data_IF_784124240741
#
_entry.id   IF_784124240741
#
_cell.length_a   1.000
_cell.length_b   1.000
_cell.length_c   1.000
_cell.angle_alpha   90.00
_cell.angle_beta   90.00
_cell.angle_gamma   90.00
#
_symmetry.space_group_name_H-M   'P 1'
#
loop_
_entity.id
_entity.type
_entity.pdbx_description
1 polymer ?
#
# COMPACT_ATOMS: atom_id res chain seq x y z
N UNK A 1 9.15 42.75 44.94
CA UNK A 1 9.31 42.59 43.47
C UNK A 1 8.84 40.91 42.38
N UNK A 2 7.61 40.53 42.63
CA UNK A 2 7.27 39.55 41.86
C UNK A 2 7.49 39.31 40.07
N UNK A 3 8.49 38.62 40.08
CA UNK A 3 9.03 38.68 38.07
C UNK A 3 7.77 37.53 37.84
N UNK A 4 6.55 38.24 36.92
CA UNK A 4 5.95 37.21 36.60
C UNK A 4 6.43 36.68 35.23
N UNK A 5 6.53 35.60 35.14
CA UNK A 5 7.06 34.72 34.06
C UNK A 5 5.81 34.38 32.97
N UNK A 6 5.95 34.92 31.93
CA UNK A 6 4.73 34.42 30.80
C UNK A 6 5.36 33.37 30.26
N UNK A 7 4.60 32.31 30.21
CA UNK A 7 4.40 30.84 29.26
C UNK A 7 4.66 31.58 27.71
N UNK A 8 5.65 31.13 27.05
CA UNK A 8 5.29 30.73 25.44
C UNK A 8 3.69 30.10 25.00
N UNK A 9 3.61 31.16 24.17
CA UNK A 9 2.14 30.33 23.32
C UNK A 9 2.81 29.59 22.19
N UNK A 10 1.73 28.54 22.35
CA UNK A 10 2.06 27.69 21.38
C UNK A 10 1.81 28.43 19.91
N UNK A 11 2.02 27.55 18.63
CA UNK A 11 2.17 28.36 17.59
C UNK A 11 0.95 27.87 16.83
N UNK A 12 0.17 28.76 16.28
CA UNK A 12 -0.91 28.57 15.36
C UNK A 12 -0.77 26.95 14.86
N UNK A 13 -2.02 26.52 14.71
CA UNK A 13 -2.19 24.88 13.90
C UNK A 13 -2.09 25.37 12.50
N UNK A 14 -1.35 24.36 11.75
CA UNK A 14 -1.15 25.15 10.71
C UNK A 14 -2.43 24.75 10.07
N UNK A 15 -3.40 25.66 9.48
CA UNK A 15 -4.81 25.19 8.45
C UNK A 15 -3.79 24.06 7.20
N UNK A 16 -4.64 22.74 6.84
CA UNK A 16 -4.40 22.10 5.92
C UNK A 16 -4.62 23.11 4.92
N UNK A 17 -3.98 23.29 3.52
CA UNK A 17 -4.55 23.81 2.18
C UNK A 17 -5.20 22.71 1.92
N UNK A 18 -6.49 23.46 1.50
CA UNK A 18 -7.49 22.36 0.82
C UNK A 18 -7.28 21.89 -0.49
N UNK A 19 -6.88 21.10 -0.63
CA UNK A 19 -6.68 20.44 -2.29
C UNK A 19 -7.50 21.02 -3.18
N UNK A 20 -6.65 21.69 -4.28
CA UNK A 20 -7.88 22.01 -4.69
C UNK A 20 -8.79 21.39 -6.20
N UNK A 21 -9.43 21.45 -6.52
CA UNK A 21 -10.28 20.63 -7.31
C UNK A 21 -9.01 19.50 -8.47
N UNK A 22 -9.56 18.19 -8.59
CA UNK A 22 -8.72 17.64 -9.42
C UNK A 22 -8.61 18.12 -10.89
N UNK A 23 -7.54 17.75 -11.87
CA UNK A 23 -7.51 17.77 -12.47
C UNK A 23 -8.95 17.23 -13.24
N UNK A 24 -9.76 18.05 -14.49
CA UNK A 24 -11.26 17.73 -14.47
C UNK A 24 -10.91 16.12 -16.18
N UNK A 25 -9.60 15.76 -16.67
CA UNK A 25 -9.54 14.36 -16.98
C UNK A 25 -8.96 13.39 -16.10
N UNK A 26 -8.97 13.54 -14.90
CA UNK A 26 -8.02 12.36 -13.69
C UNK A 26 -9.72 11.56 -13.74
N UNK A 27 -9.13 9.79 -14.32
CA UNK A 27 -10.22 9.04 -14.77
C UNK A 27 -10.10 8.49 -12.97
N UNK A 28 -9.52 8.89 -12.01
CA UNK A 28 -9.75 8.59 -10.64
C UNK A 28 -10.30 9.28 -9.73
N UNK A 29 -10.72 11.03 -10.54
CA UNK A 29 -11.16 11.88 -9.65
C UNK A 29 -12.48 11.33 -8.72
N UNK A 30 -13.15 10.80 -9.20
CA UNK A 30 -14.71 10.52 -9.36
C UNK A 30 -15.04 8.76 -8.75
N UNK A 31 -14.06 8.45 -8.35
CA UNK A 31 -14.53 7.09 -7.87
C UNK A 31 -13.15 5.74 -7.62
N UNK A 32 -13.95 4.71 -7.26
CA UNK A 32 -12.68 3.82 -6.75
C UNK A 32 -12.01 2.86 -8.13
N UNK A 33 -10.63 2.80 -8.65
CA UNK A 33 -9.73 1.89 -9.51
C UNK A 33 -10.21 0.94 -8.37
N UNK A 34 -10.19 -0.41 -9.08
CA UNK A 34 -10.21 -1.99 -8.29
C UNK A 34 -8.77 -2.64 -8.46
N UNK A 35 -7.80 -2.84 -7.70
CA UNK A 35 -6.83 -3.75 -8.42
C UNK A 35 -6.51 -4.84 -7.29
N UNK A 36 -5.37 -6.12 -8.02
CA UNK A 36 -5.57 -7.22 -6.71
C UNK A 36 -4.03 -7.53 -6.55
N UNK A 37 -4.09 -8.07 -5.62
CA UNK A 37 -2.66 -8.34 -5.10
C UNK A 37 -1.96 -9.60 -5.92
N UNK A 38 -0.89 -9.59 -6.40
CA UNK A 38 -0.15 -10.48 -6.71
C UNK A 38 -0.24 -12.25 -6.29
N UNK A 39 -0.57 -12.11 -5.00
CA UNK A 39 -0.31 -13.26 -4.40
C UNK A 39 -2.07 -14.33 -4.36
N UNK A 40 -3.17 -13.26 -4.69
CA UNK A 40 -4.14 -13.39 -4.80
C UNK A 40 -4.92 -14.65 -5.82
N UNK A 41 -3.98 -14.55 -7.01
CA UNK A 41 -3.83 -15.12 -7.76
C UNK A 41 -2.99 -16.58 -7.69
N UNK A 42 -3.03 -17.87 -8.36
CA UNK A 42 -3.03 -19.40 -8.20
C UNK A 42 -1.47 -19.44 -9.39
N UNK A 43 -0.37 -19.62 -8.75
CA UNK A 43 0.45 -20.10 -9.25
C UNK A 43 1.65 -19.54 -8.99
N UNK A 44 3.43 -20.04 -9.47
CA UNK A 44 4.30 -19.39 -9.11
C UNK A 44 4.42 -18.22 -9.30
N UNK A 45 5.42 -17.28 -8.93
CA UNK A 45 6.19 -15.87 -9.39
C UNK A 45 6.06 -16.05 -10.39
N UNK A 46 5.85 -15.15 -11.48
CA UNK A 46 6.15 -15.27 -12.75
C UNK A 46 7.73 -14.43 -13.16
N UNK A 47 8.30 -15.16 -13.24
CA UNK A 47 9.63 -14.81 -13.59
C UNK A 47 10.62 -14.36 -15.59
N UNK A 48 9.34 -14.66 -16.22
CA UNK A 48 9.78 -14.74 -17.62
C UNK A 48 8.39 -14.12 -18.52
N UNK A 49 8.56 -13.59 -20.09
CA UNK A 49 7.54 -12.91 -19.91
C UNK A 49 6.33 -13.91 -20.60
N UNK A 50 6.53 -15.06 -20.80
CA UNK A 50 5.47 -15.78 -21.23
C UNK A 50 4.43 -16.03 -20.18
N UNK A 51 5.00 -16.32 -18.67
CA UNK A 51 3.75 -16.56 -17.53
C UNK A 51 3.56 -15.48 -17.60
N UNK A 52 4.16 -13.50 -17.59
CA UNK A 52 3.62 -12.34 -16.84
C UNK A 52 2.66 -12.52 -18.12
N UNK A 53 2.33 -12.67 -19.27
CA UNK A 53 1.13 -12.28 -20.22
C UNK A 53 -0.11 -13.21 -19.60
N UNK A 54 -0.16 -14.53 -19.05
CA UNK A 54 -0.91 -15.60 -18.73
C UNK A 54 -1.56 -14.97 -17.60
N UNK A 55 -0.35 -14.33 -16.58
CA UNK A 55 -1.04 -13.89 -15.31
C UNK A 55 -1.91 -12.78 -15.33
N UNK A 56 -0.82 -11.99 -16.18
CA UNK A 56 -2.19 -10.68 -15.99
C UNK A 56 -3.05 -10.66 -17.22
N UNK A 57 -3.43 -11.68 -18.00
CA UNK A 57 -4.87 -12.18 -18.41
C UNK A 57 -5.98 -12.63 -17.41
N UNK A 58 -5.08 -13.36 -16.41
CA UNK A 58 -6.45 -13.61 -15.12
C UNK A 58 -6.77 -12.55 -14.55
N UNK A 59 -5.95 -11.53 -14.30
CA UNK A 59 -6.10 -10.21 -14.01
C UNK A 59 -7.23 -9.37 -14.74
N UNK A 60 -7.00 -9.36 -15.99
CA UNK A 60 -7.89 -8.63 -16.89
C UNK A 60 -9.17 -9.56 -16.81
N UNK A 61 -9.43 -10.76 -16.80
CA UNK A 61 -10.42 -12.12 -16.61
C UNK A 61 -11.03 -11.78 -15.54
N UNK A 62 -10.65 -11.13 -14.39
CA UNK A 62 -11.15 -11.12 -12.99
C UNK A 62 -11.69 -9.56 -13.19
N UNK A 63 -11.51 -8.53 -14.10
CA UNK A 63 -11.96 -7.39 -14.29
C UNK A 63 -11.12 -6.19 -13.32
N UNK A 64 -10.24 -6.35 -12.93
CA UNK A 64 -9.30 -5.47 -11.98
C UNK A 64 -8.56 -4.59 -13.08
N UNK A 65 -8.84 -3.38 -12.89
CA UNK A 65 -7.98 -1.92 -13.10
C UNK A 65 -6.01 -2.60 -13.40
N UNK A 66 -5.72 -2.89 -12.26
CA UNK A 66 -4.28 -2.98 -11.72
C UNK A 66 -4.22 -4.65 -10.76
N UNK A 67 -2.87 -4.56 -11.08
CA UNK A 67 -1.82 -5.46 -10.19
C UNK A 67 -1.01 -5.12 -9.14
N UNK A 68 -0.96 -5.19 -8.36
CA UNK A 68 -0.04 -4.68 -6.94
C UNK A 68 1.40 -5.92 -7.27
N UNK A 69 2.40 -5.43 -7.63
CA UNK A 69 3.36 -6.68 -7.57
C UNK A 69 3.78 -6.88 -6.26
N UNK A 70 4.42 -7.90 -5.57
CA UNK A 70 5.26 -8.55 -4.56
C UNK A 70 6.82 -8.23 -4.91
N UNK A 71 7.62 -7.94 -3.73
CA UNK A 71 9.04 -8.20 -3.56
C UNK A 71 9.24 -8.71 -2.12
N UNK A 72 8.84 -9.79 -2.14
CA UNK A 72 8.86 -10.78 -0.70
C UNK A 72 10.11 -11.69 -0.47
N UNK A 73 9.70 -12.66 0.51
CA UNK A 73 11.17 -13.27 1.25
C UNK A 73 11.20 -14.18 0.25
N UNK A 74 10.03 -14.79 -0.60
CA UNK A 74 10.36 -15.98 -1.73
C UNK A 74 11.81 -15.49 -2.84
N UNK A 75 12.31 -16.73 -2.81
CA UNK A 75 13.73 -16.49 -3.80
C UNK A 75 12.90 -16.11 -5.18
N UNK A 76 12.04 -16.31 -5.77
CA UNK A 76 11.57 -15.72 -6.99
C UNK A 76 10.95 -14.02 -6.94
N UNK A 77 10.78 -13.69 -5.79
CA UNK A 77 10.02 -12.58 -5.83
C UNK A 77 11.17 -11.32 -4.95
N UNK A 78 12.11 -11.95 -4.08
CA UNK A 78 13.33 -11.43 -3.51
C UNK A 78 14.60 -11.66 -5.07
N UNK A 79 14.63 -12.38 -6.02
CA UNK A 79 15.40 -12.61 -7.18
C UNK A 79 15.03 -10.94 -8.09
N UNK A 80 13.62 -10.58 -7.77
CA UNK A 80 13.27 -9.27 -8.63
C UNK A 80 14.22 -7.88 -8.19
N UNK A 81 14.43 -7.82 -7.09
CA UNK A 81 15.63 -7.02 -6.68
C UNK A 81 16.77 -6.81 -7.78
N UNK A 82 17.21 -7.51 -8.07
CA UNK A 82 17.94 -7.97 -9.16
C UNK A 82 18.12 -7.93 -10.50
N UNK A 83 16.68 -7.65 -10.77
CA UNK A 83 16.39 -7.71 -12.36
C UNK A 83 17.05 -6.38 -13.12
N UNK A 84 17.07 -6.48 -14.04
CA UNK A 84 17.57 -5.78 -15.06
C UNK A 84 16.58 -4.60 -15.81
N UNK A 85 16.94 -3.71 -16.17
CA UNK A 85 15.68 -2.76 -16.78
C UNK A 85 15.04 -3.27 -17.84
N UNK A 86 15.37 -4.10 -18.48
CA UNK A 86 14.89 -4.48 -19.65
C UNK A 86 13.71 -5.80 -19.31
N UNK A 87 14.09 -6.94 -18.14
CA UNK A 87 13.06 -7.71 -17.35
C UNK A 87 11.90 -6.43 -16.92
N UNK A 88 12.22 -5.69 -16.17
CA UNK A 88 11.23 -5.12 -15.83
C UNK A 88 10.22 -4.12 -16.77
N UNK A 89 10.81 -3.70 -17.99
CA UNK A 89 9.90 -2.81 -19.12
C UNK A 89 9.10 -4.14 -19.87
N UNK A 90 9.66 -5.56 -19.91
CA UNK A 90 9.02 -6.75 -20.52
C UNK A 90 7.59 -6.66 -19.41
N UNK A 91 7.47 -6.82 -18.23
CA UNK A 91 6.29 -6.65 -17.26
C UNK A 91 5.43 -5.68 -17.50
N UNK A 92 6.06 -4.48 -17.73
CA UNK A 92 5.56 -3.19 -18.30
C UNK A 92 4.89 -4.14 -19.99
N UNK A 93 5.38 -3.84 -20.47
CA UNK A 93 4.67 -4.21 -21.87
C UNK A 93 3.57 -5.16 -21.70
N UNK A 94 4.10 -6.30 -21.11
CA UNK A 94 2.82 -7.20 -21.02
C UNK A 94 2.13 -7.44 -20.32
N UNK A 95 1.67 -5.75 -19.24
CA UNK A 95 0.49 -5.12 -18.74
C UNK A 95 -0.05 -4.79 -19.64
N UNK A 96 0.40 -3.71 -20.50
CA UNK A 96 -0.16 -2.71 -21.34
C UNK A 96 -0.59 -3.83 -22.45
N UNK A 97 -0.17 -5.08 -23.12
CA UNK A 97 -0.64 -5.69 -23.70
C UNK A 97 -1.93 -6.26 -23.14
N UNK A 98 -2.30 -6.48 -21.78
CA UNK A 98 -3.53 -7.01 -21.26
C UNK A 98 -4.17 -5.76 -21.11
N UNK A 99 -4.02 -4.59 -21.02
CA UNK A 99 -5.04 -3.42 -20.50
C UNK A 99 -4.84 -3.43 -19.08
N UNK A 100 -4.12 -4.02 -18.31
CA UNK A 100 -3.62 -3.98 -16.59
C UNK A 100 -2.55 -3.20 -16.32
N UNK A 101 -2.77 -2.21 -15.35
CA UNK A 101 -1.81 -1.09 -15.18
C UNK A 101 -0.74 -2.05 -13.62
N UNK A 102 0.32 -1.36 -13.40
CA UNK A 102 0.90 -1.99 -12.87
C UNK A 102 0.41 -0.43 -11.85
N UNK A 103 -0.09 -1.04 -10.53
CA UNK A 103 -0.73 -0.01 -9.69
C UNK A 103 0.58 0.46 -8.53
N UNK A 104 1.58 -0.81 -8.01
CA UNK A 104 2.59 -0.52 -7.23
C UNK A 104 3.12 -1.57 -7.16
N UNK A 105 4.10 -1.71 -6.58
CA UNK A 105 4.94 -2.92 -6.00
C UNK A 105 5.00 -2.83 -4.05
N UNK A 106 4.76 -3.59 -3.96
CA UNK A 106 4.59 -4.02 -1.87
C UNK A 106 5.88 -4.79 -1.84
N UNK A 107 6.99 -3.54 -0.89
CA UNK A 107 8.41 -4.34 -0.62
C UNK A 107 8.26 -4.96 0.59
N UNK A 108 7.43 -6.19 0.80
CA UNK A 108 7.46 -6.94 2.04
C UNK A 108 8.62 -7.37 2.18
N UNK A 109 9.90 -8.10 1.62
CA UNK A 109 10.91 -8.69 1.93
C UNK A 109 11.75 -7.45 3.26
N UNK A 110 11.35 -6.45 3.53
CA UNK A 110 11.70 -5.45 4.78
C UNK A 110 11.53 -5.97 5.98
N UNK A 111 10.75 -6.82 5.74
CA UNK A 111 10.21 -7.97 7.01
C UNK A 111 11.65 -8.92 7.37
N UNK A 112 12.23 -9.43 6.25
CA UNK A 112 13.52 -10.32 6.91
C UNK A 112 14.48 -9.49 6.71
N UNK A 113 14.77 -8.05 6.02
CA UNK A 113 15.63 -7.51 6.03
C UNK A 113 15.26 -6.19 6.84
N UNK A 114 14.93 -6.29 8.23
CA UNK A 114 14.81 -4.98 8.62
C UNK A 114 15.27 -3.38 8.66
N UNK A 115 14.56 -2.39 8.28
CA UNK A 115 14.99 -1.02 8.48
C UNK A 115 15.39 -0.88 9.98
N UNK A 116 14.77 -1.36 10.97
CA UNK A 116 15.01 -0.93 12.52
C UNK A 116 16.16 -2.46 12.98
N UNK A 117 16.54 -3.10 12.22
CA UNK A 117 17.32 -4.03 12.81
C UNK A 117 18.63 -3.45 13.39
N UNK A 118 19.09 -4.11 14.60
CA UNK A 118 20.20 -3.61 15.62
C UNK A 118 21.38 -4.12 15.18
N UNK A 119 21.52 -4.75 14.01
CA UNK A 119 22.83 -5.43 13.01
C UNK A 119 22.78 -3.94 12.08
N UNK A 120 23.97 -3.18 11.81
CA UNK A 120 24.23 -2.24 10.98
C UNK A 120 24.17 -3.10 9.65
N UNK A 121 24.84 -3.92 9.40
CA UNK A 121 25.01 -4.65 7.86
C UNK A 121 23.19 -4.44 7.10
N UNK A 122 22.23 -5.37 8.33
CA UNK A 122 20.98 -5.49 8.03
C UNK A 122 20.22 -4.23 7.49
N UNK A 123 20.76 -3.00 8.41
CA UNK A 123 20.07 -2.01 8.04
C UNK A 123 20.23 -1.30 6.78
N UNK A 124 22.02 -1.32 6.07
CA UNK A 124 22.52 -0.92 5.15
C UNK A 124 21.72 -2.08 4.38
N UNK A 125 21.79 -2.84 4.13
CA UNK A 125 20.80 -3.63 3.05
C UNK A 125 19.24 -3.52 2.58
N UNK A 126 19.36 -2.94 3.96
CA UNK A 126 17.38 -2.50 3.60
C UNK A 126 17.25 -1.42 2.83
N UNK A 127 18.39 -0.44 3.13
CA UNK A 127 18.72 0.78 2.17
C UNK A 127 18.87 0.75 0.59
N UNK A 128 19.94 -0.39 0.48
CA UNK A 128 19.95 -1.06 -1.28
C UNK A 128 18.96 -1.66 -1.56
N UNK A 129 17.88 -2.19 -0.56
CA UNK A 129 16.64 -3.10 -1.07
C UNK A 129 15.48 -1.77 -1.41
N UNK A 130 15.33 -0.50 -0.68
CA UNK A 130 14.82 0.32 -1.24
C UNK A 130 14.69 1.12 -2.12
N UNK A 131 16.25 1.20 -2.24
CA UNK A 131 16.89 2.16 -3.78
C UNK A 131 16.43 1.09 -5.12
N UNK A 132 16.35 -0.40 -4.74
CA UNK A 132 15.87 -1.15 -6.30
C UNK A 132 14.60 -1.48 -5.59
N UNK A 133 13.93 -1.31 -4.80
CA UNK A 133 12.42 -1.15 -4.68
C UNK A 133 12.02 0.02 -5.76
N UNK A 134 12.51 1.49 -5.72
CA UNK A 134 12.35 2.70 -6.47
C UNK A 134 12.58 2.39 -7.70
N UNK A 135 13.46 1.95 -8.01
CA UNK A 135 13.85 1.59 -9.54
C UNK A 135 13.14 0.75 -10.35
N UNK A 136 12.60 -0.71 -9.68
CA UNK A 136 11.61 -1.38 -9.87
C UNK A 136 10.31 -0.37 -10.25
N UNK A 137 9.92 -0.12 -9.37
CA UNK A 137 8.44 0.80 -9.99
C UNK A 137 8.76 1.56 -10.89
N UNK A 138 9.79 2.58 -10.84
CA UNK A 138 10.24 3.33 -12.46
C UNK A 138 10.04 2.75 -13.47
N UNK A 139 10.62 1.25 -13.70
CA UNK A 139 11.10 0.90 -15.07
C UNK A 139 9.79 0.11 -14.87
N UNK A 140 8.98 -0.50 -14.30
CA UNK A 140 7.66 -1.30 -14.61
C UNK A 140 6.86 -0.14 -14.49
N UNK A 141 7.03 1.01 -14.33
CA UNK A 141 5.67 1.85 -14.54
C UNK A 141 5.08 2.30 -13.38
N UNK A 142 5.25 1.55 -12.27
CA UNK A 142 4.24 1.88 -11.38
C UNK A 142 4.79 3.16 -10.16
N UNK A 143 3.65 3.98 -10.15
CA UNK A 143 3.62 4.77 -9.17
C UNK A 143 3.92 5.15 -7.80
N UNK A 144 3.87 3.40 -7.10
CA UNK A 144 3.61 3.70 -5.86
C UNK A 144 4.56 2.58 -5.37
N UNK A 145 5.61 2.87 -4.72
CA UNK A 145 6.40 1.38 -3.84
C UNK A 145 5.76 1.79 -2.55
N UNK A 146 4.74 0.67 -1.99
CA UNK A 146 4.17 0.27 -1.02
C UNK A 146 5.41 -0.17 0.11
N UNK A 147 5.37 0.78 1.28
CA UNK A 147 6.86 0.01 2.59
C UNK A 147 5.46 -0.83 3.49
N UNK A 148 5.58 -1.74 4.05
CA UNK A 148 5.12 -1.95 5.17
C UNK A 148 5.78 -1.65 6.37
N UNK A 149 5.02 -1.18 7.13
CA UNK A 149 5.30 -0.12 8.49
C UNK A 149 6.40 -0.80 9.65
N UNK A 150 6.69 -1.98 9.59
CA UNK A 150 7.68 -2.94 10.51
C UNK A 150 8.69 -2.07 10.51
N UNK A 151 9.10 -1.99 11.67
CA UNK A 151 10.72 -1.69 11.85
C UNK A 151 11.15 -2.84 12.03
N UNK A 152 10.87 -3.73 12.67
CA UNK A 152 11.41 -5.12 12.85
C UNK A 152 10.19 -6.09 12.60
N UNK A 153 10.59 -7.43 11.99
CA UNK A 153 9.46 -8.25 11.74
C UNK A 153 10.11 -9.51 12.74
N UNK A 154 11.04 -10.11 12.58
CA UNK A 154 11.29 -11.39 12.90
C UNK A 154 12.48 -10.92 14.37
N UNK A 155 12.66 -9.82 13.81
CA UNK A 155 13.61 -9.58 15.70
C UNK A 155 12.48 -8.46 16.44
N UNK A 156 13.21 -8.45 17.40
CA UNK A 156 12.49 -7.68 19.23
C UNK A 156 12.99 -6.35 18.12
N UNK A 157 12.09 -5.38 18.40
CA UNK A 157 12.69 -4.03 17.83
C UNK A 157 13.30 -3.39 19.01
N UNK A 158 14.76 -2.80 19.23
CA UNK A 158 15.32 -2.18 20.15
C UNK A 158 14.66 -0.47 20.38
N UNK A 159 15.48 0.13 21.25
CA UNK A 159 14.97 1.74 21.43
C UNK A 159 15.20 2.43 19.94
N UNK A 160 16.36 2.21 19.28
CA UNK A 160 16.29 2.96 17.94
C UNK A 160 16.11 2.52 16.80
N UNK A 161 15.16 1.44 17.03
CA UNK A 161 14.56 1.16 15.71
C UNK A 161 13.68 1.93 14.75
N UNK A 162 12.41 2.61 15.86
CA UNK A 162 11.74 3.68 15.03
C UNK A 162 12.40 4.49 14.25
N UNK A 163 13.47 5.23 14.69
CA UNK A 163 14.43 5.92 14.51
C UNK A 163 15.54 5.80 13.20
N UNK A 164 15.61 4.34 12.99
CA UNK A 164 16.30 3.87 12.03
C UNK A 164 15.23 3.53 10.84
N UNK A 165 13.98 3.26 11.07
CA UNK A 165 13.38 3.17 9.81
C UNK A 165 12.88 4.38 9.40
N UNK A 166 12.74 5.59 10.39
CA UNK A 166 12.56 7.02 9.56
C UNK A 166 13.43 7.68 9.18
N UNK A 167 14.83 7.18 9.43
CA UNK A 167 15.99 7.81 8.69
C UNK A 167 16.08 7.15 7.58
N UNK A 168 15.67 5.84 6.98
CA UNK A 168 15.68 4.92 6.13
C UNK A 168 14.62 5.78 4.84
N UNK A 169 13.03 6.31 5.16
CA UNK A 169 12.44 6.92 5.00
C UNK A 169 12.79 7.92 4.26
N UNK A 170 13.90 9.23 4.92
CA UNK A 170 13.85 10.36 4.77
C UNK A 170 15.33 9.71 3.88
N UNK A 171 16.31 9.52 4.07
CA UNK A 171 17.15 8.87 2.99
C UNK A 171 16.91 8.85 1.68
N UNK A 172 15.64 8.53 1.95
CA UNK A 172 15.03 7.72 0.35
C UNK A 172 14.38 8.81 -0.34
N UNK A 173 13.42 9.47 0.28
CA UNK A 173 12.89 10.87 -0.72
C UNK A 173 13.89 11.20 -1.87
N UNK A 174 14.88 12.10 -1.71
CA UNK A 174 15.38 12.49 -2.95
C UNK A 174 15.84 11.58 -3.96
N UNK A 175 15.77 10.47 -4.00
CA UNK A 175 15.88 9.11 -5.42
C UNK A 175 14.28 9.23 -5.37
N UNK A 176 13.51 8.83 -4.28
CA UNK A 176 11.82 8.62 -5.18
C UNK A 176 11.72 9.73 -5.73
N UNK A 177 11.63 10.91 -5.40
CA UNK A 177 11.30 12.35 -5.91
C UNK A 177 12.05 12.40 -7.57
N UNK A 178 13.21 11.78 -7.39
CA UNK A 178 13.87 11.98 -8.53
C UNK A 178 13.04 10.97 -9.98
N UNK A 179 13.20 9.53 -9.41
CA UNK A 179 11.98 8.50 -10.14
C UNK A 179 10.51 8.89 -10.22
N UNK A 180 10.00 9.97 -9.55
CA UNK A 180 8.65 9.98 -9.77
C UNK A 180 7.70 9.15 -9.26
N UNK A 181 8.01 8.37 -8.07
CA UNK A 181 7.42 7.49 -7.28
C UNK A 181 7.58 7.51 -6.35
N UNK A 182 6.22 7.54 -5.88
CA UNK A 182 5.60 7.80 -4.46
C UNK A 182 5.96 6.22 -3.22
N UNK A 183 6.28 7.33 -2.24
CA UNK A 183 6.44 6.11 -0.95
C UNK A 183 5.11 6.12 -0.37
N UNK A 184 4.81 4.97 -0.17
CA UNK A 184 3.33 4.71 0.61
C UNK A 184 3.78 3.52 2.16
N UNK A 185 3.39 4.77 3.01
CA UNK A 185 3.55 3.41 4.13
C UNK A 185 2.31 2.90 4.38
N UNK A 186 2.28 1.86 4.39
CA UNK A 186 1.05 0.92 5.11
C UNK A 186 1.36 0.71 6.33
N UNK A 187 0.12 0.84 7.31
CA UNK A 187 -0.14 0.67 8.85
C UNK A 187 -0.20 -0.92 8.84
N UNK A 188 0.55 -1.49 10.16
CA UNK A 188 0.52 -3.18 9.67
C UNK A 188 0.00 -3.66 11.38
N UNK A 189 -0.53 -5.29 10.96
CA UNK A 189 -0.69 -5.72 12.25
C UNK A 189 0.44 -6.37 13.23
N UNK A 190 1.83 -6.21 13.24
CA UNK A 190 2.49 -6.39 14.09
C UNK A 190 3.03 -5.28 14.93
N UNK A 191 4.35 -5.33 15.01
CA UNK A 191 5.00 -3.82 15.61
C UNK A 191 5.70 -2.84 15.19
N UNK A 192 5.21 -1.91 14.63
CA UNK A 192 5.90 -0.67 14.18
C UNK A 192 4.98 0.24 13.87
N UNK A 193 4.92 1.36 12.82
CA UNK A 193 3.75 1.60 12.33
C UNK A 193 2.34 1.04 12.07
N UNK A 194 1.77 0.97 13.31
CA UNK A 194 0.27 -0.18 13.34
C UNK A 194 -1.09 0.92 12.93
N UNK A 195 -0.94 2.27 12.73
CA UNK A 195 -2.05 2.64 12.84
C UNK A 195 -1.66 4.33 11.49
N UNK A 196 -2.39 4.31 11.40
CA UNK A 196 -2.44 5.67 9.85
C UNK A 196 -2.60 6.79 10.60
N UNK A 197 -2.67 7.05 12.17
CA UNK A 197 -2.44 8.55 12.69
C UNK A 197 -1.40 8.35 13.00
N UNK A 198 -0.07 7.27 13.01
CA UNK A 198 1.11 7.03 13.74
C UNK A 198 1.87 6.76 11.92
N UNK A 199 1.35 6.44 10.77
CA UNK A 199 1.87 6.81 9.70
C UNK A 199 1.95 8.50 9.43
N UNK A 200 0.95 9.04 9.42
CA UNK A 200 0.85 10.69 9.53
C UNK A 200 1.86 11.08 10.72
N UNK A 201 2.36 10.96 11.55
CA UNK A 201 3.25 11.54 12.26
C UNK A 201 4.63 11.28 11.40
N UNK A 202 5.17 10.54 10.84
CA UNK A 202 5.95 10.11 9.31
C UNK A 202 5.68 10.94 8.42
N UNK A 203 4.72 11.44 7.98
CA UNK A 203 4.19 11.92 6.58
C UNK A 203 4.83 13.43 7.08
N UNK A 204 4.16 13.69 8.11
CA UNK A 204 4.40 15.33 8.49
C UNK A 204 5.85 15.34 9.11
N UNK A 205 6.39 14.40 9.52
CA UNK A 205 7.89 15.12 9.93
C UNK A 205 9.07 15.22 8.86
N UNK A 206 8.56 14.47 7.60
CA UNK A 206 9.64 14.43 6.85
C UNK A 206 9.08 15.50 5.90
N UNK A 207 8.01 16.12 5.63
CA UNK A 207 6.83 16.83 5.06
C UNK A 207 7.26 16.54 3.42
N UNK A 208 7.70 15.97 3.29
CA UNK A 208 7.55 15.27 1.57
C UNK A 208 6.66 15.24 0.60
N UNK A 209 6.09 15.67 -0.70
CA UNK A 209 4.73 14.83 -1.28
C UNK A 209 5.69 13.56 -1.85
N UNK A 210 6.62 12.94 -1.45
CA UNK A 210 7.05 11.59 -2.62
C UNK A 210 6.92 10.40 -1.12
N UNK A 211 6.74 11.14 0.20
CA UNK A 211 5.91 10.21 1.23
C UNK A 211 4.79 10.27 1.48
N UNK A 212 3.86 9.24 1.95
CA UNK A 212 2.64 9.20 1.76
C UNK A 212 1.76 8.14 2.65
N UNK A 213 0.81 7.99 3.13
CA UNK A 213 -0.27 6.64 3.47
C UNK A 213 -0.59 5.52 2.21
N UNK A 214 -0.91 4.83 2.66
CA UNK A 214 -1.01 3.52 2.11
C UNK A 214 -1.70 2.55 3.23
N UNK A 215 -2.77 2.77 3.19
CA UNK A 215 -3.73 2.00 4.24
C UNK A 215 -4.06 0.92 4.44
N UNK A 216 -4.17 -0.16 5.66
CA UNK A 216 -4.72 -1.28 5.04
C UNK A 216 -6.01 -1.23 6.53
N UNK A 217 -7.25 -1.41 5.91
CA UNK A 217 -8.17 -1.32 6.92
C UNK A 217 -8.63 -2.80 7.30
N UNK A 218 -7.72 -4.19 6.69
CA UNK A 218 -7.65 -5.19 7.74
C UNK A 218 -6.86 -4.79 9.02
N UNK A 219 -5.55 -4.30 8.76
CA UNK A 219 -5.00 -3.81 10.29
C UNK A 219 -5.34 -2.94 10.97
N UNK A 220 -6.04 -1.98 10.89
CA UNK A 220 -7.09 -0.94 11.77
C UNK A 220 -8.33 -2.26 12.84
N UNK A 221 -8.77 -3.16 11.73
CA UNK A 221 -9.19 -3.80 12.68
C UNK A 221 -8.69 -4.74 13.53
N UNK A 222 -7.38 -5.23 12.82
CA UNK A 222 -6.44 -6.38 13.55
C UNK A 222 -5.93 -5.69 14.97
N UNK A 223 -5.39 -4.59 15.04
CA UNK A 223 -5.23 -4.02 16.07
C UNK A 223 -5.70 -3.85 16.66
N UNK A 224 -7.59 -3.85 16.29
CA UNK A 224 -8.41 -3.12 17.46
C UNK A 224 -9.00 -1.45 17.18
N UNK A 225 -8.33 -0.49 16.52
CA UNK A 225 -8.54 0.58 16.22
C UNK A 225 -9.67 0.76 15.95
N UNK A 226 -10.33 2.09 16.41
CA UNK A 226 -11.23 2.80 15.51
C UNK A 226 -11.41 3.45 14.30
N UNK A 227 -11.96 3.20 13.27
CA UNK A 227 -11.74 3.39 11.78
C UNK A 227 -12.22 4.57 11.63
N UNK A 228 -13.28 5.26 12.46
CA UNK A 228 -13.63 6.88 12.87
C UNK A 228 -12.47 7.87 13.12
N UNK A 229 -11.39 7.44 14.00
CA UNK A 229 -10.20 8.12 13.87
C UNK A 229 -9.17 7.78 13.06
N UNK A 230 -8.92 6.44 12.53
CA UNK A 230 -7.98 6.28 11.71
C UNK A 230 -8.16 6.88 9.89
N UNK A 231 -9.14 5.99 9.46
CA UNK A 231 -9.71 6.76 8.56
C UNK A 231 -9.19 8.36 8.16
N UNK A 232 -10.03 9.00 9.13
CA UNK A 232 -9.88 10.70 8.20
C UNK A 232 -8.39 11.02 8.55
N UNK A 233 -8.12 10.26 9.58
CA UNK A 233 -6.45 11.13 9.87
C UNK A 233 -5.40 10.79 8.49
N UNK A 234 -5.66 10.34 7.33
CA UNK A 234 -5.13 10.14 6.34
C UNK A 234 -5.56 10.83 5.37
N UNK A 235 -6.74 11.71 5.38
CA UNK A 235 -7.37 12.45 4.33
C UNK A 235 -5.59 13.29 3.91
N UNK A 236 -5.91 13.31 2.60
CA UNK A 236 -5.50 13.91 1.66
C UNK A 236 -4.19 13.58 1.31
N UNK A 237 -3.52 12.51 1.91
CA UNK A 237 -2.10 11.77 2.10
C UNK A 237 -2.56 10.07 1.90
N UNK A 238 -3.46 9.58 1.05
CA UNK A 238 -4.31 8.04 0.76
C UNK A 238 -3.71 7.82 -0.67
N UNK A 239 -2.41 7.28 -0.85
CA UNK A 239 -2.06 7.32 -2.34
C UNK A 239 -2.75 6.20 -3.17
N UNK A 240 -2.74 5.19 -2.16
CA UNK A 240 -4.06 4.04 -2.59
C UNK A 240 -4.26 3.25 -1.06
N UNK A 241 -4.76 2.39 -1.20
CA UNK A 241 -5.65 1.24 0.03
C UNK A 241 -5.46 0.01 -0.16
N UNK A 242 -5.56 -0.80 0.90
CA UNK A 242 -5.64 -2.24 0.84
C UNK A 242 -6.97 -2.24 1.27
N UNK A 243 -7.74 -2.87 0.91
CA UNK A 243 -9.27 -3.73 1.30
C UNK A 243 -8.85 -5.50 1.49
N UNK A 244 -8.35 -5.28 2.86
CA UNK A 244 -8.03 -6.87 3.66
C UNK A 244 -9.50 -7.10 4.60
N UNK A 245 -9.55 -8.63 4.75
CA UNK A 245 -10.49 -8.84 5.43
C UNK A 245 -9.01 -9.72 6.47
N UNK A 246 -9.65 -9.40 7.72
CA UNK A 246 -9.19 -10.17 9.10
C UNK A 246 -9.98 -10.87 10.01
N UNK A 247 -9.32 -11.99 10.41
CA UNK A 247 -9.76 -12.56 11.95
C UNK A 247 -8.48 -11.97 13.48
N UNK A 248 -9.00 -11.82 14.72
CA UNK A 248 -8.37 -12.02 15.53
C UNK A 248 -7.03 -13.05 15.79
N UNK A 249 -5.81 -12.48 15.28
CA UNK A 249 -4.67 -13.80 15.41
C UNK A 249 -5.08 -14.11 13.78
N UNK A 250 -5.56 -13.59 12.73
CA UNK A 250 -5.43 -14.55 11.89
C UNK A 250 -5.57 -13.26 10.81
N UNK A 251 -4.26 -12.61 10.37
CA UNK A 251 -4.28 -11.41 9.97
C UNK A 251 -4.46 -11.53 8.17
N UNK A 252 -4.58 -13.10 7.85
CA UNK A 252 -3.86 -13.16 6.43
C UNK A 252 -4.81 -14.56 6.22
N UNK A 253 -5.25 -14.90 5.17
CA UNK A 253 -5.96 -15.93 4.18
C UNK A 253 -7.65 -16.22 4.59
N UNK A 254 -8.34 -14.56 5.39
CA UNK A 254 -9.47 -14.68 5.01
C UNK A 254 -9.79 -13.91 4.25
N UNK A 255 -11.46 -14.67 3.87
CA UNK A 255 -12.10 -14.59 2.72
C UNK A 255 -12.72 -12.68 3.22
N UNK A 256 -12.98 -12.15 1.72
CA UNK A 256 -13.66 -11.46 2.20
C UNK A 256 -15.31 -10.81 2.64
N UNK A 257 -15.17 -10.70 3.44
CA UNK A 257 -16.95 -10.42 3.99
C UNK A 257 -17.35 -11.87 5.27
N UNK A 258 -15.85 -12.70 5.68
CA UNK A 258 -16.01 -13.35 6.81
C UNK A 258 -14.89 -12.74 7.91
N UNK A 259 -14.58 -11.86 7.47
CA UNK A 259 -13.76 -11.36 8.88
C UNK A 259 -14.42 -10.43 9.91
N UNK A 260 -13.71 -9.18 10.42
CA UNK A 260 -14.06 -8.55 11.16
C UNK A 260 -14.59 -7.21 10.85
N UNK A 261 -13.54 -6.87 9.52
CA UNK A 261 -13.52 -5.36 9.16
C UNK A 261 -15.16 -4.76 9.30
N UNK A 262 -15.22 -3.45 9.73
CA UNK A 262 -16.86 -2.61 9.48
C UNK A 262 -16.81 -2.09 7.87
N UNK A 263 -16.55 -2.94 7.33
CA UNK A 263 -16.95 -2.86 5.53
C UNK A 263 -17.68 -1.37 5.61
N UNK A 264 -19.20 -1.32 6.09
CA UNK A 264 -20.15 -0.58 5.88
C UNK A 264 -19.47 0.76 6.36
N UNK A 265 -19.20 1.19 7.62
CA UNK A 265 -18.57 2.35 8.18
C UNK A 265 -16.92 2.63 7.78
N UNK A 266 -16.45 1.59 6.99
CA UNK A 266 -14.99 2.46 6.42
C UNK A 266 -15.55 3.00 5.22
N UNK A 267 -16.48 2.02 4.42
CA UNK A 267 -16.59 2.81 3.23
C UNK A 267 -17.72 4.06 3.34
N UNK A 268 -18.48 4.16 4.07
CA UNK A 268 -19.17 5.76 4.19
C UNK A 268 -18.07 6.74 4.87
N UNK A 269 -16.72 6.69 5.64
CA UNK A 269 -15.78 6.94 6.07
C UNK A 269 -14.61 7.47 4.55
N UNK A 270 -14.92 6.54 4.13
CA UNK A 270 -13.91 6.96 2.67
C UNK A 270 -14.98 8.06 1.83
N UNK A 271 -16.64 7.93 1.99
CA UNK A 271 -17.51 8.58 1.62
C UNK A 271 -17.61 10.13 1.63
N UNK A 272 -17.41 10.25 2.60
CA UNK A 272 -17.93 11.35 3.75
C UNK A 272 -16.57 12.41 3.44
N UNK A 273 -15.39 11.82 3.17
CA UNK A 273 -13.74 12.84 2.78
C UNK A 273 -13.86 12.64 1.55
N UNK A 274 -15.24 12.07 0.76
CA UNK A 274 -14.82 12.75 -0.95
C UNK A 274 -13.90 11.79 -1.40
N UNK A 275 -13.07 10.35 -1.04
CA UNK A 275 -11.70 9.92 -1.17
C UNK A 275 -12.06 9.01 -2.57
N UNK A 276 -11.06 9.10 -3.75
CA UNK A 276 -11.53 8.78 -5.03
C UNK A 276 -9.73 8.05 -4.84
N UNK A 277 -9.75 6.87 -5.56
CA UNK A 277 -8.07 6.19 -5.76
C UNK A 277 -8.46 4.74 -6.50
N UNK A 278 -7.09 4.35 -5.87
CA UNK A 278 -6.80 2.61 -6.19
C UNK A 278 -6.91 1.97 -4.45
N UNK A 279 -8.12 1.09 -4.89
CA UNK A 279 -8.22 0.10 -3.96
C UNK A 279 -7.84 -1.24 -4.21
N UNK A 280 -6.67 -1.62 -3.33
CA UNK A 280 -6.23 -3.27 -3.70
C UNK A 280 -6.41 -4.10 -3.02
N UNK A 281 -7.57 -5.02 -3.57
CA UNK A 281 -8.20 -6.25 -2.73
C UNK A 281 -6.60 -7.18 -2.63
N UNK A 282 -6.54 -6.92 -1.10
CA UNK A 282 -5.23 -7.91 -0.72
C UNK A 282 -5.80 -9.44 -0.19
N UNK A 283 -5.35 -10.35 -0.68
CA UNK A 283 -5.98 -11.41 -0.51
C UNK A 283 -4.67 -12.89 -1.01
N UNK A 284 -4.51 -14.07 -0.12
CA UNK A 284 -3.80 -14.30 -0.22
C UNK A 284 -4.13 -16.28 -0.90
N UNK A 285 -4.31 -16.35 -2.45
CA UNK A 285 -5.00 -17.45 -2.89
C UNK A 285 -4.23 -17.88 -3.51
N UNK A 286 -2.63 -18.34 -3.67
CA UNK A 286 -1.99 -18.65 -4.52
C UNK A 286 -1.68 -20.20 -4.39
N UNK A 287 -2.45 -20.80 -3.72
CA UNK A 287 -2.28 -22.32 -3.68
C UNK A 287 -3.47 -22.56 -4.10
N UNK A 288 -4.79 -21.97 -4.17
CA UNK A 288 -6.08 -22.37 -4.70
C UNK A 288 -6.25 -22.41 -6.15
N UNK A 289 -7.18 -23.81 -6.54
CA UNK A 289 -7.69 -23.28 -7.69
C UNK A 289 -8.63 -23.27 -8.25
N UNK A 290 -9.09 -22.27 -7.51
CA UNK A 290 -10.52 -21.51 -7.68
C UNK A 290 -10.00 -19.97 -7.64
N UNK A 291 -8.37 -19.69 -7.50
CA UNK A 291 -8.37 -18.37 -7.32
C UNK A 291 -9.00 -16.94 -7.60
N UNK A 292 -8.84 -16.94 -9.55
CA UNK A 292 -9.56 -16.37 -10.15
C UNK A 292 -11.10 -15.78 -9.42
N UNK A 293 -11.97 -16.93 -9.04
CA UNK A 293 -13.31 -16.76 -8.77
C UNK A 293 -13.36 -16.03 -7.23
N UNK A 294 -12.54 -16.86 -6.44
CA UNK A 294 -12.51 -15.83 -5.24
C UNK A 294 -12.14 -14.73 -5.52
N UNK A 295 -11.09 -14.07 -6.18
CA UNK A 295 -10.75 -12.56 -6.43
C UNK A 295 -12.41 -12.10 -7.01
N UNK A 296 -13.03 -12.69 -7.80
CA UNK A 296 -14.06 -11.84 -8.82
C UNK A 296 -15.31 -11.80 -7.22
N UNK A 297 -15.71 -12.87 -6.41
CA UNK A 297 -16.41 -12.82 -5.23
C UNK A 297 -15.49 -11.84 -4.33
N UNK A 298 -14.79 -11.74 -4.30
CA UNK A 298 -14.02 -10.59 -3.12
C UNK A 298 -14.11 -9.09 -4.46
N UNK A 299 -14.03 -8.90 -4.84
CA UNK A 299 -14.44 -7.89 -5.84
C UNK A 299 -16.17 -7.14 -5.88
N UNK A 300 -16.84 -8.58 -6.20
CA UNK A 300 -18.22 -8.04 -6.55
C UNK A 300 -18.52 -7.63 -4.68
N UNK A 301 -17.88 -8.15 -3.54
CA UNK A 301 -18.30 -7.83 -2.34
C UNK A 301 -18.01 -6.01 -1.71
N UNK A 302 -16.77 -6.25 -2.69
CA UNK A 302 -16.21 -4.47 -2.49
C UNK A 302 -16.86 -3.54 -3.77
N UNK A 303 -17.48 -3.52 -4.28
CA UNK A 303 -18.42 -3.12 -5.29
C UNK A 303 -19.79 -2.57 -4.58
N UNK A 304 -19.83 -4.21 -3.97
CA UNK A 304 -21.43 -3.70 -2.86
C UNK A 304 -21.22 -2.68 -2.34
N UNK A 305 -20.42 -2.44 -1.55
CA UNK A 305 -20.21 -1.82 -0.01
C UNK A 305 -19.64 -0.48 -0.68
N UNK A 306 -19.09 -0.16 -2.18
CA UNK A 306 -18.47 1.12 -2.36
C UNK A 306 -19.77 1.57 -2.79
N UNK A 307 -21.24 0.75 -3.47
CA UNK A 307 -22.01 1.40 -3.74
C UNK A 307 -23.21 1.48 -3.15
N UNK A 308 -23.65 1.10 -2.28
CA UNK A 308 -24.19 1.13 -0.93
C UNK A 308 -23.99 2.62 -0.20
N UNK A 309 -22.27 3.18 0.04
CA UNK A 309 -21.83 3.97 0.80
C UNK A 309 -22.24 5.53 -0.56
N UNK A 310 -22.57 5.44 -2.07
CA UNK A 310 -22.35 5.76 -2.78
C UNK A 310 -21.10 6.44 -3.69
N UNK A 311 -20.24 5.58 -3.40
CA UNK A 311 -18.80 5.66 -4.13
C UNK A 311 -18.55 4.88 -5.54
N UNK A 312 -18.27 5.62 -6.62
CA UNK A 312 -18.68 5.00 -7.97
C UNK A 312 -17.34 4.04 -8.42
N UNK A 313 -17.52 2.93 -8.86
CA UNK A 313 -16.61 2.35 -9.49
C UNK A 313 -15.66 2.76 -10.69
N UNK A 314 -14.75 3.17 -11.12
CA UNK A 314 -14.27 2.95 -12.35
C UNK A 314 -13.34 2.31 -13.05
N UNK A 315 -13.34 1.92 -13.69
CA UNK A 315 -12.36 0.46 -14.54
C UNK A 315 -13.15 0.10 -15.31
N UNK A 316 -12.62 -1.24 -15.69
CA UNK A 316 -13.26 -2.08 -16.46
C UNK A 316 -14.98 -3.33 -15.97
N UNK A 317 -15.79 -2.80 -16.04
CA UNK A 317 -16.93 -3.98 -15.43
C UNK A 317 -16.71 -5.44 -15.25
N UNK A 318 -17.65 -5.56 -14.49
CA UNK A 318 -17.33 -6.95 -13.39
C UNK A 318 -17.94 -8.04 -14.84
N UNK A 319 -17.05 -8.95 -15.04
CA UNK A 319 -17.35 -10.22 -16.04
C UNK A 319 -18.66 -10.74 -15.66
#
# INVERSE_FOLDING_TARGET
MSASLLAPSAPPASAARPAGPPPPDDPLANGLSLGIYEKALRGPAPVAPPQWRDFLAQVAQGGFSFLDLSIDESPEREARLDWSREQWRAVRRAAEDAGVMIGGICLSVHRRIAPGSADPATRRRAREVMAQGLRACHEVGAPVLQIAGYYCFYEEPGPDSARWYAELLTDSVPLAARLGVVMGIENVDGVGVTSITRAMELVEEIDSPFLQVYPDLGNIAEQGLDPRIEVPAGRGHMVAMHAKDVRRGEPRRVEMGAGIVDWDLSFSLLADQGWAGRLMIEMWNDDAPDSVARCVAARAFIEERARAAGIAIVGPEAP
#
